data_IF_544480478598
#
_entry.id   IF_544480478598
#
_cell.length_a   1.000
_cell.length_b   1.000
_cell.length_c   1.000
_cell.angle_alpha   90.00
_cell.angle_beta   90.00
_cell.angle_gamma   90.00
#
_symmetry.space_group_name_H-M   'P 1'
#
loop_
_entity.id
_entity.type
_entity.pdbx_description
1 polymer ?
#
# COMPACT_ATOMS: atom_id res chain seq x y z
N UNK A 1 3.05 -9.12 -12.98
CA UNK A 1 2.58 -7.50 -14.02
C UNK A 1 2.90 -8.41 -15.29
N UNK A 2 3.66 -9.21 -15.89
CA UNK A 2 3.96 -9.80 -17.15
C UNK A 2 2.54 -10.52 -17.74
N UNK A 3 1.74 -11.17 -16.92
CA UNK A 3 0.67 -11.34 -17.60
C UNK A 3 -0.69 -10.09 -18.02
N UNK A 4 -0.67 -9.04 -17.16
CA UNK A 4 -1.07 -7.64 -17.26
C UNK A 4 -0.69 -7.36 -18.59
N UNK A 5 0.93 -7.32 -18.50
CA UNK A 5 1.44 -6.79 -20.13
C UNK A 5 1.18 -7.21 -21.32
N UNK A 6 1.31 -8.54 -21.12
CA UNK A 6 0.89 -9.69 -22.46
C UNK A 6 -1.07 -9.56 -22.61
N UNK A 7 -1.96 -9.32 -21.55
CA UNK A 7 -3.15 -9.50 -21.94
C UNK A 7 -3.49 -7.78 -22.19
N UNK A 8 -3.39 -6.95 -21.95
CA UNK A 8 -3.45 -5.75 -22.43
C UNK A 8 -2.89 -5.37 -23.60
N UNK A 9 -2.06 -5.97 -24.36
CA UNK A 9 -1.24 -5.62 -25.72
C UNK A 9 -0.40 -4.17 -25.20
N UNK A 10 0.39 -4.39 -23.88
CA UNK A 10 1.81 -3.29 -24.29
C UNK A 10 1.66 -1.92 -23.90
N UNK A 11 -0.29 -1.58 -23.71
CA UNK A 11 -0.75 -0.19 -23.23
C UNK A 11 -0.05 0.30 -22.40
N UNK A 12 0.21 -0.53 -21.26
CA UNK A 12 0.62 0.17 -19.98
C UNK A 12 2.72 0.28 -19.91
N UNK A 13 3.15 1.58 -20.16
CA UNK A 13 4.74 1.37 -19.93
C UNK A 13 4.94 1.37 -18.75
N UNK A 14 4.15 1.32 -17.70
CA UNK A 14 4.87 0.86 -16.21
C UNK A 14 3.65 0.22 -15.36
N UNK A 15 4.34 -1.30 -14.73
CA UNK A 15 3.62 -2.47 -14.29
C UNK A 15 3.93 -2.60 -13.11
N UNK A 16 3.70 -2.20 -12.19
CA UNK A 16 4.05 -2.70 -10.63
C UNK A 16 2.87 -3.28 -9.69
N UNK A 17 4.03 -4.22 -8.77
CA UNK A 17 2.94 -4.60 -7.80
C UNK A 17 1.67 -4.15 -7.21
N UNK A 18 0.78 -4.56 -6.86
CA UNK A 18 -0.27 -3.85 -6.20
C UNK A 18 -0.29 -4.18 -4.09
N UNK A 19 -1.51 -3.87 -3.56
CA UNK A 19 -1.50 -4.14 -2.38
C UNK A 19 -1.56 -5.61 -1.70
N UNK A 20 -1.33 -6.10 -0.33
CA UNK A 20 -1.61 -7.08 0.48
C UNK A 20 -2.99 -8.07 -0.33
N UNK A 21 -2.48 -8.90 -0.29
CA UNK A 21 -3.62 -10.05 -0.57
C UNK A 21 -3.07 -11.71 -0.02
N UNK A 22 -4.66 -12.69 0.26
CA UNK A 22 -4.11 -14.04 0.84
C UNK A 22 -3.67 -14.88 0.13
N UNK A 23 -2.08 -15.55 0.48
CA UNK A 23 -1.25 -15.97 -0.53
C UNK A 23 -2.25 -17.34 -0.92
N UNK A 24 -2.08 -18.10 -1.87
CA UNK A 24 -3.11 -19.20 -2.28
C UNK A 24 -4.58 -19.20 -2.45
N UNK A 25 -5.75 -18.33 -1.71
CA UNK A 25 -6.66 -17.58 -2.22
C UNK A 25 -7.33 -16.90 -3.30
N UNK A 26 -6.36 -15.83 -3.76
CA UNK A 26 -6.23 -15.20 -4.98
C UNK A 26 -7.14 -13.86 -4.47
N UNK A 27 -7.22 -13.41 -3.34
CA UNK A 27 -7.71 -12.43 -2.22
C UNK A 27 -7.11 -11.74 -1.77
N UNK A 28 -7.59 -9.92 -2.49
CA UNK A 28 -7.07 -8.96 -2.26
C UNK A 28 -7.65 -8.88 -0.42
N UNK A 29 -6.65 -8.32 0.18
CA UNK A 29 -7.24 -7.92 1.67
C UNK A 29 -6.76 -6.20 1.81
N UNK A 30 -6.38 -5.84 0.12
CA UNK A 30 -6.41 -3.95 0.06
C UNK A 30 -7.44 -3.75 -0.47
N UNK A 31 -7.88 -2.24 -0.47
CA UNK A 31 -8.90 -1.58 -1.01
C UNK A 31 -8.35 -1.56 -2.48
N UNK A 32 -9.15 -1.68 -2.90
CA UNK A 32 -8.98 -1.22 -4.79
C UNK A 32 -10.59 -0.93 -5.16
N UNK A 33 -10.46 0.24 -5.65
CA UNK A 33 -11.25 1.13 -6.34
C UNK A 33 -10.85 1.23 -8.09
N UNK A 34 -11.84 1.53 -8.77
CA UNK A 34 -11.49 1.58 -9.98
C UNK A 34 -12.95 2.45 -10.19
N UNK A 35 -12.56 3.36 -11.32
CA UNK A 35 -13.70 3.93 -11.92
C UNK A 35 -15.27 4.23 -10.92
N UNK A 36 -14.56 4.43 -9.84
CA UNK A 36 -15.49 5.00 -8.74
C UNK A 36 -15.81 4.06 -7.90
N UNK A 37 -15.86 2.61 -8.41
CA UNK A 37 -16.16 1.43 -7.66
C UNK A 37 -15.20 1.09 -7.04
N UNK A 38 -15.81 0.49 -5.44
CA UNK A 38 -14.50 -0.22 -5.11
C UNK A 38 -15.07 -1.96 -4.85
N UNK A 39 -14.09 -2.60 -5.55
CA UNK A 39 -13.78 -3.96 -5.98
C UNK A 39 -13.44 -4.70 -4.95
N UNK A 40 -12.56 -4.12 -3.83
CA UNK A 40 -12.17 -4.43 -2.60
C UNK A 40 -11.99 -3.71 -1.37
N UNK A 41 -11.82 -4.39 -0.22
CA UNK A 41 -11.85 -3.36 0.66
C UNK A 41 -10.23 -3.37 1.50
N UNK A 42 -10.09 -2.97 2.50
CA UNK A 42 -8.66 -3.37 3.34
C UNK A 42 -9.24 -4.42 4.79
N UNK A 43 -8.13 -4.82 5.20
CA UNK A 43 -8.65 -5.80 6.38
C UNK A 43 -9.40 -4.96 7.61
N UNK A 44 -10.54 -5.42 7.50
CA UNK A 44 -11.30 -4.90 8.59
C UNK A 44 -10.81 -4.95 10.26
N UNK A 45 -10.51 -6.33 10.20
CA UNK A 45 -10.45 -6.59 11.70
C UNK A 45 -8.92 -7.26 11.35
N UNK A 46 -8.13 -6.96 12.64
CA UNK A 46 -6.94 -7.82 12.90
C UNK A 46 -6.95 -8.60 14.57
N UNK A 47 -6.99 -9.54 14.70
CA UNK A 47 -6.76 -10.68 15.47
C UNK A 47 -5.28 -10.65 16.61
N UNK A 48 -5.48 -9.88 17.95
CA UNK A 48 -3.81 -10.19 18.22
C UNK A 48 -4.45 -10.19 19.44
N UNK A 49 -3.67 -11.55 19.96
CA UNK A 49 -3.79 -11.92 21.59
C UNK A 49 -5.18 -12.37 21.77
N UNK A 50 -6.21 -13.00 20.92
CA UNK A 50 -7.33 -13.26 21.34
C UNK A 50 -8.39 -11.57 21.45
N UNK A 51 -7.63 -10.31 20.76
CA UNK A 51 -8.53 -9.35 20.96
C UNK A 51 -8.68 -8.92 19.35
N UNK A 52 -10.06 -8.25 18.92
CA UNK A 52 -9.89 -7.88 17.61
C UNK A 52 -9.93 -6.13 17.91
N UNK A 53 -8.70 -6.09 16.73
CA UNK A 53 -8.63 -4.79 16.09
C UNK A 53 -9.11 -4.00 15.11
N UNK A 54 -9.40 -2.64 14.92
CA UNK A 54 -9.95 -2.56 13.66
C UNK A 54 -9.22 -0.76 12.71
N UNK A 55 -7.72 -0.98 12.35
CA UNK A 55 -7.18 -0.82 12.16
C UNK A 55 -7.71 -0.29 10.88
N UNK A 56 -7.37 1.36 10.19
CA UNK A 56 -7.29 2.17 9.08
C UNK A 56 -6.09 1.60 8.55
N UNK A 57 -6.65 1.35 6.89
CA UNK A 57 -5.48 1.15 5.99
C UNK A 57 -5.00 2.32 5.29
N UNK A 58 -3.71 2.57 4.96
CA UNK A 58 -3.05 3.49 4.22
C UNK A 58 -3.93 2.84 2.53
N UNK A 59 -4.39 4.19 2.11
CA UNK A 59 -4.30 3.95 0.33
C UNK A 59 -3.67 4.93 -0.46
N UNK A 60 -3.56 4.41 -1.49
CA UNK A 60 -3.02 5.93 -2.38
C UNK A 60 -4.05 5.90 -3.25
N UNK A 61 -4.45 6.97 -3.67
CA UNK A 61 -5.89 7.43 -4.53
C UNK A 61 -5.29 8.28 -5.09
N UNK A 62 -6.19 8.24 -6.74
CA UNK A 62 -6.88 9.63 -7.77
C UNK A 62 -7.95 10.37 -7.82
N UNK A 63 -8.19 11.49 -6.91
CA UNK A 63 -9.39 12.21 -6.67
C UNK A 63 -9.38 12.15 -8.16
N UNK A 64 -11.24 12.55 -8.25
CA UNK A 64 -12.26 12.53 -9.55
C UNK A 64 -11.68 14.23 -9.93
N UNK A 65 -10.82 14.93 -9.54
CA UNK A 65 -10.41 16.18 -9.63
C UNK A 65 -8.61 15.61 -10.47
N UNK A 66 -8.29 14.73 -10.50
CA UNK A 66 -7.12 14.16 -10.96
C UNK A 66 -5.65 14.82 -10.27
N UNK A 67 -5.77 14.78 -8.65
CA UNK A 67 -4.73 15.17 -8.08
C UNK A 67 -4.69 13.82 -7.03
N UNK A 68 -3.58 13.36 -6.87
CA UNK A 68 -2.95 12.18 -5.96
C UNK A 68 -2.67 12.49 -4.66
N UNK A 69 -3.26 11.53 -4.17
CA UNK A 69 -3.05 11.70 -2.44
C UNK A 69 -3.09 10.04 -1.40
N UNK A 70 -2.49 10.51 -0.14
CA UNK A 70 -2.54 8.90 0.40
C UNK A 70 -3.21 9.50 1.33
N UNK A 71 -4.18 8.53 2.13
CA UNK A 71 -5.17 8.57 3.44
C UNK A 71 -5.28 7.44 3.87
N UNK A 72 -5.65 7.13 5.53
CA UNK A 72 -6.31 6.30 6.18
C UNK A 72 -7.74 5.70 5.58
N UNK A 73 -8.12 4.42 5.57
CA UNK A 73 -9.33 4.56 4.55
C UNK A 73 -9.66 3.05 6.00
N UNK A 74 -11.05 3.36 6.02
CA UNK A 74 -11.76 1.80 6.34
C UNK A 74 -13.46 1.75 5.72
N UNK A 75 -13.50 0.46 5.47
CA UNK A 75 -14.99 -0.16 5.14
C UNK A 75 -15.63 -0.11 6.03
N UNK A 76 -16.54 1.00 6.92
CA UNK A 76 -18.11 0.29 7.21
C UNK A 76 -18.82 -1.17 7.27
N UNK A 77 -19.17 -1.72 8.25
CA UNK A 77 -20.34 -2.96 7.77
C UNK A 77 -21.04 -2.80 6.73
N UNK A 78 -21.86 -1.77 6.85
CA UNK A 78 -22.69 -1.13 6.08
C UNK A 78 -22.10 -0.68 4.38
N UNK A 79 -20.96 -1.23 4.19
CA UNK A 79 -20.11 -1.40 3.05
C UNK A 79 -19.78 0.11 2.55
N UNK A 80 -19.92 1.24 3.66
CA UNK A 80 -19.31 2.61 3.19
C UNK A 80 -18.10 2.67 3.75
N UNK A 81 -16.77 2.90 2.71
CA UNK A 81 -15.82 3.59 2.89
C UNK A 81 -15.67 4.40 3.20
N UNK A 82 -14.84 4.88 4.00
CA UNK A 82 -14.50 6.46 5.04
C UNK A 82 -12.94 6.51 4.78
N UNK A 83 -12.60 7.83 4.22
CA UNK A 83 -10.83 8.12 4.17
C UNK A 83 -10.98 9.15 5.23
N UNK A 84 -9.58 9.18 6.31
CA UNK A 84 -9.55 9.86 7.72
C UNK A 84 -8.15 10.29 7.42
N UNK A 85 -8.11 11.96 7.84
CA UNK A 85 -6.55 12.30 7.83
C UNK A 85 -5.78 11.70 8.98
N UNK A 86 -6.01 11.04 10.06
CA UNK A 86 -5.19 10.26 10.88
C UNK A 86 -5.54 8.77 11.02
N UNK A 87 -4.45 8.06 11.26
CA UNK A 87 -5.23 6.05 11.37
C UNK A 87 -5.80 6.59 12.69
N UNK A 88 -6.81 5.21 13.18
CA UNK A 88 -7.20 4.64 14.05
C UNK A 88 -6.06 4.60 15.19
N UNK A 89 -6.18 4.88 16.51
CA UNK A 89 -4.78 4.63 17.08
C UNK A 89 -4.74 3.84 17.84
N UNK A 90 -4.62 2.35 17.01
CA UNK A 90 -4.01 1.22 17.27
C UNK A 90 -2.88 0.79 17.65
N UNK A 91 -2.66 0.26 18.71
CA UNK A 91 -1.55 -0.82 18.89
C UNK A 91 -1.71 -1.85 19.65
N UNK A 92 -1.13 -3.22 19.13
CA UNK A 92 -0.78 -4.44 19.49
C UNK A 92 -0.86 -4.19 21.11
N UNK A 93 -1.25 -5.40 21.98
CA UNK A 93 -0.84 -5.26 23.47
C UNK A 93 -1.64 -4.50 23.91
N UNK A 94 -2.41 -3.66 23.55
CA UNK A 94 -3.09 -2.43 24.35
C UNK A 94 -4.83 -2.73 24.08
N UNK A 95 -5.47 -1.82 24.81
CA UNK A 95 -7.24 -2.21 24.76
C UNK A 95 -7.59 -2.00 22.91
N UNK A 96 -8.19 -2.56 22.67
CA UNK A 96 -8.87 -2.31 21.42
C UNK A 96 -9.51 -1.06 21.34
N UNK A 97 -9.24 -0.31 20.13
CA UNK A 97 -10.20 0.52 19.81
C UNK A 97 -11.76 0.43 18.98
N UNK A 98 -12.27 1.10 19.44
CA UNK A 98 -13.70 0.92 18.72
C UNK A 98 -13.45 0.99 17.09
N UNK A 99 -14.18 0.20 16.25
CA UNK A 99 -14.46 0.01 14.83
C UNK A 99 -14.62 1.62 14.27
N UNK A 100 -13.36 2.17 12.87
CA UNK A 100 -14.15 3.49 12.63
C UNK A 100 -14.83 3.78 11.84
N UNK A 101 -15.61 4.93 11.78
CA UNK A 101 -17.43 5.06 11.76
C UNK A 101 -16.72 6.39 11.27
N UNK A 102 -18.17 6.97 10.55
CA UNK A 102 -18.35 8.50 10.28
C UNK A 102 -17.49 9.85 10.81
N UNK A 103 -17.30 9.40 12.38
CA UNK A 103 -16.67 10.18 13.34
C UNK A 103 -15.87 9.65 14.33
N UNK A 104 -14.92 8.76 13.86
CA UNK A 104 -14.06 7.79 14.81
C UNK A 104 -12.93 7.23 13.42
N UNK A 105 -12.11 7.62 13.46
CA UNK A 105 -11.16 7.81 14.55
C UNK A 105 -10.96 9.84 14.57
N UNK A 106 -11.17 10.10 13.25
CA UNK A 106 -11.67 11.37 13.31
C UNK A 106 -12.83 11.97 12.07
N UNK A 107 -13.39 12.80 11.55
CA UNK A 107 -14.35 12.64 10.75
C UNK A 107 -14.43 12.16 9.90
N UNK A 108 -14.76 11.12 9.27
CA UNK A 108 -14.76 10.68 8.06
C UNK A 108 -15.09 10.95 6.71
N UNK A 109 -14.83 11.21 6.11
CA UNK A 109 -14.96 11.54 4.39
C UNK A 109 -15.07 10.41 3.43
N UNK A 110 -16.43 10.47 2.89
CA UNK A 110 -16.61 9.32 2.26
C UNK A 110 -15.79 9.06 1.25
N UNK A 111 -14.96 7.96 0.82
CA UNK A 111 -14.26 7.52 -0.48
C UNK A 111 -15.06 8.24 -1.86
N UNK A 112 -13.85 8.82 -2.38
CA UNK A 112 -14.89 9.69 -3.49
C UNK A 112 -13.31 9.90 -4.46
N UNK A 113 -12.47 8.87 -4.80
CA UNK A 113 -11.91 8.40 -5.59
C UNK A 113 -12.15 7.81 -7.30
N UNK A 114 -11.28 8.28 -8.25
CA UNK A 114 -11.72 7.94 -9.67
C UNK A 114 -10.62 6.44 -9.62
N UNK A 115 -9.50 5.92 -8.73
CA UNK A 115 -8.93 4.97 -8.48
C UNK A 115 -8.50 4.99 -7.25
N UNK A 116 -8.41 3.72 -6.69
CA UNK A 116 -7.28 4.27 -5.43
C UNK A 116 -7.14 2.57 -5.07
N UNK A 117 -5.79 2.55 -4.53
CA UNK A 117 -5.13 0.94 -4.20
C UNK A 117 -4.94 0.98 -2.36
N UNK A 118 -5.25 0.18 -1.94
CA UNK A 118 -4.90 0.17 -0.48
C UNK A 118 -3.72 -0.57 -0.41
N UNK A 119 -2.74 -0.47 0.83
CA UNK A 119 -1.39 -0.86 1.47
C UNK A 119 -1.14 -0.73 2.51
N UNK A 120 0.13 0.28 2.85
CA UNK A 120 0.35 0.46 4.16
C UNK A 120 1.68 -0.12 4.45
N UNK A 121 2.36 0.48 5.39
CA UNK A 121 1.92 1.72 6.13
C UNK A 121 2.01 3.54 5.39
N UNK A 122 1.85 3.81 5.25
CA UNK A 122 2.05 5.65 5.10
C UNK A 122 3.32 5.72 5.70
N UNK A 123 4.12 6.18 5.08
CA UNK A 123 5.28 6.63 5.02
C UNK A 123 5.37 8.21 5.40
N UNK A 124 4.90 8.95 4.13
CA UNK A 124 4.77 10.46 4.19
C UNK A 124 3.38 10.65 3.81
N UNK A 125 3.11 12.02 4.69
CA UNK A 125 1.76 12.59 4.67
C UNK A 125 2.40 13.90 4.96
N UNK A 126 1.71 14.71 3.84
CA UNK A 126 1.96 16.34 3.90
C UNK A 126 3.49 16.74 4.05
N UNK A 127 3.73 16.22 3.39
CA UNK A 127 5.62 16.58 3.37
C UNK A 127 6.55 16.23 4.58
N UNK A 128 5.53 15.69 5.71
CA UNK A 128 6.06 14.67 6.96
C UNK A 128 6.48 13.48 6.65
N UNK A 129 7.54 12.58 7.49
CA UNK A 129 7.53 10.98 7.91
C UNK A 129 6.39 11.14 8.71
N UNK A 130 5.70 9.71 8.04
CA UNK A 130 4.58 9.61 9.30
C UNK A 130 4.91 8.18 9.79
N UNK A 131 5.56 7.02 8.91
CA UNK A 131 5.91 5.75 8.92
C UNK A 131 4.55 5.15 10.39
N UNK A 132 3.27 4.67 10.04
CA UNK A 132 2.44 4.42 10.79
C UNK A 132 1.95 3.01 10.74
N UNK A 133 3.05 2.36 10.85
CA UNK A 133 2.96 0.67 11.04
C UNK A 133 2.73 0.41 12.04
N UNK A 134 2.68 1.02 13.29
CA UNK A 134 2.03 0.28 14.82
C UNK A 134 0.50 0.79 14.46
N UNK A 135 0.07 1.92 14.50
CA UNK A 135 -1.69 2.17 14.38
C UNK A 135 -2.04 1.75 12.92
N UNK A 136 -1.72 0.88 11.62
CA UNK A 136 -1.90 0.46 10.90
C UNK A 136 -1.34 -1.14 11.14
N UNK A 137 -1.80 -1.74 12.17
CA UNK A 137 -1.40 -2.91 12.59
C UNK A 137 -0.27 -3.85 11.78
N UNK A 138 1.00 -2.81 11.57
CA UNK A 138 1.61 -3.83 10.64
C UNK A 138 2.99 -4.41 11.44
N UNK A 139 2.58 -4.82 12.90
CA UNK A 139 3.57 -5.00 13.58
C UNK A 139 4.21 -6.50 13.42
N UNK A 140 4.86 -7.23 13.98
CA UNK A 140 5.34 -8.57 13.99
C UNK A 140 4.65 -10.13 13.13
N UNK A 141 3.50 -9.64 13.63
CA UNK A 141 2.91 -10.67 13.04
C UNK A 141 1.81 -10.22 12.30
N UNK A 142 1.88 -9.23 11.49
CA UNK A 142 1.77 -9.28 10.10
C UNK A 142 2.45 -9.63 8.81
N UNK A 143 3.59 -9.98 9.50
CA UNK A 143 4.68 -10.31 8.50
C UNK A 143 5.48 -9.44 7.51
N UNK A 144 4.97 -8.17 7.54
CA UNK A 144 5.25 -6.72 6.76
C UNK A 144 7.28 -7.01 7.06
N UNK A 145 7.06 -6.92 8.37
CA UNK A 145 8.36 -6.50 9.14
C UNK A 145 9.02 -5.04 8.59
N UNK A 146 8.53 -3.86 8.99
CA UNK A 146 8.79 -2.77 8.85
C UNK A 146 10.27 -1.91 9.24
N UNK A 147 11.06 -2.82 10.28
CA UNK A 147 12.04 -2.33 10.70
C UNK A 147 12.75 -3.32 9.90
N UNK A 148 12.57 -4.14 9.55
CA UNK A 148 13.58 -5.44 8.36
C UNK A 148 14.09 -5.01 7.13
N UNK A 149 15.22 -5.13 6.62
CA UNK A 149 15.29 -5.18 5.27
C UNK A 149 15.20 -6.32 4.68
N UNK A 150 14.01 -5.88 3.45
CA UNK A 150 13.23 -6.33 2.57
C UNK A 150 13.20 -5.88 1.18
N UNK A 151 12.91 -7.17 -0.08
CA UNK A 151 12.34 -5.93 -0.88
C UNK A 151 11.28 -5.22 -0.73
N UNK A 152 11.46 -3.89 -1.69
CA UNK A 152 9.92 -3.05 -1.05
C UNK A 152 9.44 -2.60 -2.22
N UNK A 153 8.12 -2.29 -1.97
CA UNK A 153 7.21 -1.84 -3.21
C UNK A 153 6.61 -0.42 -2.32
N UNK A 154 6.40 1.02 -3.39
CA UNK A 154 5.57 2.00 -2.76
C UNK A 154 5.71 2.66 -3.67
N UNK A 155 4.33 3.41 -3.64
CA UNK A 155 4.08 4.54 -4.58
C UNK A 155 4.32 5.77 -3.60
N UNK A 156 4.40 6.92 -4.23
CA UNK A 156 4.48 8.25 -3.57
C UNK A 156 3.69 9.36 -4.84
N UNK A 157 3.47 10.74 -4.60
CA UNK A 157 3.19 11.30 -4.86
C UNK A 157 3.87 12.99 -5.10
N UNK A 158 4.44 13.65 -5.66
CA UNK A 158 5.44 14.81 -5.57
C UNK A 158 4.23 16.18 -5.57
N UNK A 159 4.87 16.85 -4.22
CA UNK A 159 3.90 18.43 -4.50
C UNK A 159 3.62 19.12 -5.84
N UNK A 160 3.99 18.79 -6.90
CA UNK A 160 3.51 18.67 -8.20
C UNK A 160 2.54 17.56 -8.94
N UNK A 161 2.15 16.89 -8.37
CA UNK A 161 1.15 16.16 -8.67
C UNK A 161 2.02 14.78 -9.83
N UNK A 162 2.95 14.28 -9.84
CA UNK A 162 4.28 13.46 -10.00
C UNK A 162 3.68 12.36 -9.62
N UNK A 163 3.19 11.27 -9.89
CA UNK A 163 3.51 9.93 -9.25
C UNK A 163 4.90 9.33 -9.51
N UNK A 164 5.53 8.52 -8.45
CA UNK A 164 6.61 8.11 -8.42
C UNK A 164 6.31 6.48 -8.31
N UNK A 165 6.71 5.82 -8.76
CA UNK A 165 6.65 4.34 -8.77
C UNK A 165 8.01 3.81 -8.04
N UNK A 166 8.04 2.96 -7.04
CA UNK A 166 9.45 2.36 -6.09
C UNK A 166 9.58 1.47 -5.99
N UNK A 167 10.53 0.62 -6.57
CA UNK A 167 10.54 -0.73 -5.81
C UNK A 167 12.30 -0.54 -5.55
N UNK A 168 12.43 -2.06 -4.35
CA UNK A 168 14.08 -2.18 -4.29
C UNK A 168 14.36 -3.68 -4.44
N UNK A 169 15.29 -4.12 -4.82
CA UNK A 169 16.01 -5.58 -4.24
C UNK A 169 16.32 -5.69 -2.82
N UNK A 170 16.10 -6.95 -2.78
CA UNK A 170 16.75 -7.63 -1.31
C UNK A 170 16.81 -8.49 -1.23
N UNK A 171 16.88 -8.91 -0.02
CA UNK A 171 17.41 -11.06 -0.01
C UNK A 171 18.68 -11.68 -0.55
N UNK A 172 19.31 -10.20 -0.55
CA UNK A 172 20.76 -10.85 -1.41
C UNK A 172 20.48 -11.55 -2.80
N UNK A 173 19.56 -11.29 -3.53
CA UNK A 173 19.35 -11.65 -4.71
C UNK A 173 20.50 -11.18 -5.53
N UNK A 174 20.58 -9.88 -5.74
CA UNK A 174 21.95 -9.59 -5.82
C UNK A 174 23.04 -9.38 -5.06
N UNK A 175 24.15 -9.79 -5.16
CA UNK A 175 24.97 -10.14 -4.09
C UNK A 175 25.43 -8.74 -3.37
N UNK A 176 24.67 -8.22 -1.97
CA UNK A 176 25.18 -7.11 -0.93
C UNK A 176 24.17 -6.68 -1.10
N UNK A 177 22.71 -6.87 -2.24
CA UNK A 177 21.69 -6.31 -1.54
C UNK A 177 20.67 -6.74 -0.58
N UNK A 178 20.58 -5.93 0.32
CA UNK A 178 19.75 -6.79 1.40
C UNK A 178 18.41 -6.21 1.07
N UNK A 179 18.05 -5.21 0.76
CA UNK A 179 17.01 -4.02 0.44
C UNK A 179 16.83 -2.64 1.59
N UNK A 180 15.59 -2.87 2.01
CA UNK A 180 15.19 -1.42 2.94
C UNK A 180 14.72 -1.86 4.22
N UNK A 181 14.25 -1.04 5.02
CA UNK A 181 13.19 -1.10 6.28
C UNK A 181 12.65 0.47 5.71
N UNK A 182 11.06 0.31 6.28
CA UNK A 182 10.32 1.72 5.65
C UNK A 182 11.01 3.09 6.22
N UNK A 183 11.87 2.85 6.72
CA UNK A 183 12.03 4.44 7.59
C UNK A 183 13.18 5.16 6.60
N UNK A 184 13.90 4.04 5.88
CA UNK A 184 15.00 3.96 4.99
C UNK A 184 13.82 4.18 3.18
N UNK A 185 13.20 3.95 2.81
CA UNK A 185 12.29 4.04 2.20
C UNK A 185 11.48 5.34 2.20
N UNK A 186 10.85 5.63 3.21
CA UNK A 186 10.53 7.23 3.56
C UNK A 186 11.82 8.00 3.19
N UNK A 187 12.91 8.18 3.56
CA UNK A 187 13.71 9.03 3.03
C UNK A 187 13.86 9.25 2.08
N UNK A 188 14.09 8.20 1.15
CA UNK A 188 14.54 7.89 -0.05
C UNK A 188 12.94 8.68 -1.28
N UNK A 189 11.87 8.52 -0.23
CA UNK A 189 11.02 8.62 -1.12
C UNK A 189 11.04 10.42 -0.86
N UNK A 190 11.05 10.90 0.57
CA UNK A 190 11.54 12.36 0.53
C UNK A 190 12.51 13.06 -0.32
N UNK A 191 13.44 12.64 -0.12
CA UNK A 191 14.60 13.02 -1.11
C UNK A 191 14.36 13.20 -2.80
N UNK A 192 13.29 12.21 -3.37
CA UNK A 192 12.47 12.07 -4.65
C UNK A 192 11.46 13.79 -4.58
N UNK A 193 11.45 14.51 -3.57
CA UNK A 193 9.98 15.42 -3.85
C UNK A 193 8.72 15.12 -3.53
N UNK A 194 8.38 13.39 -2.99
CA UNK A 194 7.41 13.25 -2.71
C UNK A 194 7.20 13.97 -1.15
N UNK A 195 5.52 14.44 -1.14
CA UNK A 195 4.62 15.01 -0.22
C UNK A 195 3.98 13.60 0.72
N UNK A 196 3.69 12.91 -0.35
CA UNK A 196 2.55 11.73 -0.02
C UNK A 196 3.20 10.45 -0.73
N UNK A 197 3.60 9.52 0.32
CA UNK A 197 4.33 7.69 -0.26
C UNK A 197 2.95 7.13 0.94
N UNK A 198 3.31 6.13 0.22
CA UNK A 198 2.40 4.73 1.03
C UNK A 198 3.54 3.07 0.84
N UNK A 199 3.61 2.27 1.38
CA UNK A 199 4.17 1.11 1.12
C UNK A 199 3.39 0.41 0.44
N UNK A 200 4.21 -0.70 -0.11
CA UNK A 200 2.52 -1.50 -1.12
C UNK A 200 3.22 -2.90 -0.64
N UNK A 201 2.34 -4.04 -0.97
CA UNK A 201 3.10 -5.47 -0.72
C UNK A 201 4.26 -5.81 -1.48
N UNK A 202 5.27 -5.99 -0.33
CA UNK A 202 7.11 -6.33 -0.84
C UNK A 202 7.19 -7.76 -1.00
N UNK A 203 8.50 -7.91 -0.10
CA UNK A 203 9.08 -9.04 -0.41
C UNK A 203 9.50 -9.82 -1.69
N UNK A 204 8.68 -11.10 -1.52
CA UNK A 204 8.92 -11.97 -3.04
C UNK A 204 7.36 -11.51 -4.00
N UNK A 205 6.72 -10.32 -3.56
CA UNK A 205 5.73 -9.85 -4.69
C UNK A 205 6.13 -8.78 -5.21
N UNK A 206 7.40 -8.10 -4.73
CA UNK A 206 8.07 -7.21 -5.03
C UNK A 206 8.41 -7.23 -6.91
N UNK A 207 7.99 -6.47 -7.72
CA UNK A 207 8.29 -6.24 -9.32
C UNK A 207 7.61 -5.89 -9.93
N UNK A 208 8.25 -5.02 -10.71
CA UNK A 208 8.33 -3.47 -11.48
C UNK A 208 8.46 -4.05 -12.99
N UNK A 209 7.67 -3.72 -14.14
CA UNK A 209 8.11 -3.67 -15.48
C UNK A 209 7.85 -2.05 -15.88
N UNK A 210 8.95 -1.89 -16.60
CA UNK A 210 9.18 -0.70 -17.49
C UNK A 210 9.06 -1.20 -18.92
N UNK A 211 8.48 -0.86 -19.76
CA UNK A 211 8.02 -1.66 -21.24
C UNK A 211 7.98 -2.52 -21.27
N UNK A 212 8.19 -3.64 -20.38
CA UNK A 212 7.46 -4.91 -20.28
C UNK A 212 8.84 -5.61 -19.79
N UNK A 213 9.72 -4.91 -19.57
CA UNK A 213 11.04 -5.35 -19.19
C UNK A 213 11.45 -5.43 -17.55
N UNK A 214 11.60 -6.55 -17.08
CA UNK A 214 11.86 -6.00 -15.48
C UNK A 214 12.61 -4.86 -15.18
N UNK A 215 12.67 -4.36 -14.03
CA UNK A 215 14.04 -3.34 -13.31
C UNK A 215 14.66 -3.82 -12.32
N UNK A 216 13.88 -5.01 -12.05
CA UNK A 216 14.47 -5.50 -10.60
C UNK A 216 14.56 -7.09 -10.74
N UNK A 217 15.81 -7.72 -10.14
CA UNK A 217 15.65 -9.75 -9.79
C UNK A 217 14.47 -9.83 -8.92
N UNK A 218 13.29 -10.37 -8.86
CA UNK A 218 12.37 -11.02 -7.90
C UNK A 218 13.34 -11.57 -7.19
N UNK A 219 12.69 -11.42 -5.79
CA UNK A 219 13.36 -12.52 -4.60
C UNK A 219 13.06 -14.07 -4.96
N UNK A 220 11.93 -14.33 -5.50
CA UNK A 220 11.29 -15.10 -5.32
C UNK A 220 11.64 -16.31 -6.50
N UNK A 221 12.63 -15.73 -6.78
CA UNK A 221 13.26 -16.18 -8.60
C UNK A 221 12.72 -16.28 -9.82
N UNK A 222 11.32 -15.85 -9.80
CA UNK A 222 10.57 -15.38 -10.99
C UNK A 222 9.43 -14.66 -10.20
N UNK A 223 8.94 -13.80 -11.01
CA UNK A 223 7.16 -12.64 -10.53
C UNK A 223 6.77 -13.72 -10.15
N UNK A 224 6.31 -13.35 -8.72
CA UNK A 224 4.99 -13.94 -7.95
C UNK A 224 3.76 -13.75 -8.50
N UNK A 225 2.56 -14.74 -8.54
CA UNK A 225 1.48 -14.47 -8.95
C UNK A 225 0.91 -13.26 -8.06
N UNK A 226 0.28 -12.58 -8.17
CA UNK A 226 -0.39 -11.32 -7.18
C UNK A 226 -1.71 -11.04 -7.96
N UNK A 227 -2.83 -10.38 -6.75
CA UNK A 227 -3.95 -10.41 -7.08
C UNK A 227 -4.50 -9.04 -7.66
N UNK A 228 -3.31 -7.85 -7.61
CA UNK A 228 -3.25 -6.61 -7.76
C UNK A 228 -2.42 -6.16 -8.08
N UNK A 229 -2.50 -4.97 -9.28
CA UNK A 229 -1.24 -3.87 -9.56
C UNK A 229 -1.67 -3.00 -9.70
N UNK A 230 -0.88 -1.76 -10.04
CA UNK A 230 -0.87 -0.42 -10.02
C UNK A 230 -0.07 -0.57 -11.89
N UNK A 231 -0.55 0.50 -12.36
CA UNK A 231 -0.65 0.20 -14.03
C UNK A 231 -0.44 1.80 -14.07
N UNK A 232 0.22 2.18 -14.73
CA UNK A 232 0.66 3.59 -15.84
C UNK A 232 -0.23 3.71 -17.16
N UNK A 233 -1.01 4.39 -17.88
CA UNK A 233 -1.44 4.76 -18.93
C UNK A 233 -0.97 5.83 -19.64
#
# INVERSE_FOLDING_TARGET
PNQIWQAEQQKYPIIMNGGYFVMGAGKSVSLLCREGEVLAVNSQEEIRSQKSYYPTRGIFQLSKNGYFSTDWAYTTTDGVTYTYEQPSPNKSGYEPQPAPSAYFPTRGVKLNAETAIGGGPILLKDGSVRNTFIEELFDEESGVAPESYHPRTAIGVTANNKVIFFVCEGRSVTEGVKGMNMAMMANVLKSLGCVDAMNLDGGGSTCMLVNGQPVIKPSAGAQRAITTAVALK
#
